data_IF_191785554273
#
_entry.id   IF_191785554273
#
_cell.length_a   1.000
_cell.length_b   1.000
_cell.length_c   1.000
_cell.angle_alpha   90.00
_cell.angle_beta   90.00
_cell.angle_gamma   90.00
#
_symmetry.space_group_name_H-M   'P 1'
#
loop_
_entity.id
_entity.type
_entity.pdbx_description
1 polymer ?
#
# COMPACT_ATOMS: atom_id res chain seq x y z
N UNK A 1 0.45 23.44 14.31
CA UNK A 1 0.94 22.06 15.00
C UNK A 1 -0.24 21.57 14.59
N UNK A 2 -0.77 20.86 13.80
CA UNK A 2 -2.19 20.50 14.61
C UNK A 2 -1.90 18.59 15.00
N UNK A 3 -2.57 19.00 15.89
CA UNK A 3 -2.46 17.71 17.16
C UNK A 3 -2.70 16.19 16.25
N UNK A 4 -1.26 15.36 16.29
CA UNK A 4 -1.51 14.06 15.54
C UNK A 4 -2.52 13.44 16.55
N UNK A 5 -3.68 13.13 16.13
CA UNK A 5 -4.42 12.22 17.00
C UNK A 5 -3.85 10.86 16.84
N UNK A 6 -3.24 10.58 17.97
CA UNK A 6 -3.08 9.79 18.93
C UNK A 6 -3.70 8.86 19.38
N UNK A 7 -4.57 7.83 18.56
CA UNK A 7 -5.64 6.94 19.20
C UNK A 7 -5.06 5.60 18.87
N UNK A 8 -4.41 4.88 20.30
CA UNK A 8 -3.69 4.31 20.52
C UNK A 8 -5.03 2.98 20.15
N UNK A 9 -4.26 2.17 18.97
CA UNK A 9 -5.46 0.72 18.38
C UNK A 9 -4.84 -0.61 18.28
N UNK A 10 -3.94 -0.50 19.86
CA UNK A 10 -3.42 -2.11 20.00
C UNK A 10 -2.57 -3.00 19.03
N UNK A 11 -1.88 -1.81 18.09
CA UNK A 11 -0.98 -2.58 16.62
C UNK A 11 0.26 -3.28 17.57
N UNK A 12 0.58 -4.17 18.42
CA UNK A 12 1.41 -4.89 18.72
C UNK A 12 1.52 -6.52 18.67
N UNK A 13 0.49 -7.00 18.20
CA UNK A 13 0.11 -8.24 18.23
C UNK A 13 0.86 -9.38 17.61
N UNK A 14 1.04 -10.46 17.72
CA UNK A 14 2.28 -11.36 16.94
C UNK A 14 1.63 -11.43 15.76
N UNK A 15 2.12 -12.41 14.92
CA UNK A 15 1.59 -12.56 13.50
C UNK A 15 0.62 -13.69 13.71
N UNK A 16 0.82 -14.68 14.45
CA UNK A 16 -0.17 -15.99 15.04
C UNK A 16 -1.73 -15.28 15.25
N UNK A 17 -1.79 -14.22 15.52
CA UNK A 17 -3.10 -13.40 16.17
C UNK A 17 -3.39 -12.75 15.06
N UNK A 18 -2.53 -12.27 13.79
CA UNK A 18 -3.36 -11.38 12.43
C UNK A 18 -3.74 -13.11 12.58
N UNK A 19 -3.37 -13.90 12.17
CA UNK A 19 -3.59 -15.12 10.77
C UNK A 19 -5.00 -15.50 11.89
N UNK A 20 -5.16 -15.74 12.86
CA UNK A 20 -5.97 -16.13 13.88
C UNK A 20 -7.73 -15.22 13.62
N UNK A 21 -7.11 -13.98 13.36
CA UNK A 21 -8.19 -13.32 12.94
C UNK A 21 -8.31 -12.78 11.48
N UNK A 22 -7.41 -12.77 10.57
CA UNK A 22 -7.62 -12.84 9.33
C UNK A 22 -8.07 -14.07 8.37
N UNK A 23 -7.87 -15.29 8.94
CA UNK A 23 -7.88 -16.50 8.34
C UNK A 23 -7.02 -16.89 7.49
N UNK A 24 -6.28 -17.91 7.43
CA UNK A 24 -4.84 -18.04 6.57
C UNK A 24 -5.23 -17.95 4.56
N UNK A 25 -6.44 -17.66 4.50
CA UNK A 25 -6.69 -16.96 2.79
C UNK A 25 -6.43 -15.81 2.52
N UNK A 26 -6.75 -15.09 3.91
CA UNK A 26 -6.48 -13.67 3.95
C UNK A 26 -5.20 -13.34 3.43
N UNK A 27 -4.70 -14.34 4.48
CA UNK A 27 -3.13 -14.12 4.06
C UNK A 27 -2.35 -14.53 3.05
N UNK A 28 -3.05 -15.59 2.14
CA UNK A 28 -2.11 -16.54 1.32
C UNK A 28 -2.89 -15.32 0.13
N UNK A 29 -3.78 -14.44 0.01
CA UNK A 29 -4.49 -13.83 -1.35
C UNK A 29 -3.55 -13.23 -1.91
N UNK A 30 -2.31 -12.81 -0.93
CA UNK A 30 -1.41 -11.44 -0.98
C UNK A 30 0.17 -11.99 -1.63
N UNK A 31 0.13 -13.41 -1.61
CA UNK A 31 1.58 -14.05 -1.71
C UNK A 31 1.39 -14.01 -3.42
N UNK A 32 2.31 -13.94 -4.39
CA UNK A 32 2.60 -14.31 -5.75
C UNK A 32 2.70 -15.57 -6.30
N UNK A 33 2.75 -16.60 -5.02
CA UNK A 33 3.01 -17.67 -5.84
C UNK A 33 2.07 -18.72 -5.03
N UNK A 34 1.87 -19.89 -5.59
CA UNK A 34 1.12 -21.06 -5.15
C UNK A 34 1.53 -21.53 -3.38
N UNK A 35 0.51 -21.35 -2.64
CA UNK A 35 0.82 -22.42 -1.11
C UNK A 35 -0.16 -22.54 -0.72
N UNK A 36 -0.17 -23.99 -0.13
CA UNK A 36 -1.48 -24.62 0.91
C UNK A 36 -1.40 -23.58 2.38
N UNK A 37 -2.40 -24.00 2.73
CA UNK A 37 -2.55 -23.69 4.31
C UNK A 37 -1.50 -24.12 5.10
N UNK A 38 -1.13 -25.81 4.91
CA UNK A 38 -0.14 -25.92 5.97
C UNK A 38 0.86 -25.20 5.58
N UNK A 39 1.30 -25.54 4.69
CA UNK A 39 2.97 -25.07 4.15
C UNK A 39 3.20 -23.22 4.62
N UNK A 40 1.52 -22.61 4.71
CA UNK A 40 1.68 -21.41 4.83
C UNK A 40 1.72 -21.32 6.33
N UNK A 41 0.96 -21.81 7.08
CA UNK A 41 1.10 -22.22 8.82
C UNK A 41 2.61 -22.24 9.20
N UNK A 42 2.69 -23.69 8.52
CA UNK A 42 4.15 -23.60 9.28
C UNK A 42 5.20 -22.42 9.34
N UNK A 43 5.42 -21.77 7.65
CA UNK A 43 5.80 -20.64 7.66
C UNK A 43 5.78 -19.46 8.25
N UNK A 44 4.59 -19.14 8.91
CA UNK A 44 4.09 -18.26 10.29
C UNK A 44 4.50 -18.43 11.28
N UNK A 45 4.33 -19.49 11.83
CA UNK A 45 4.56 -20.27 12.99
C UNK A 45 6.32 -20.05 13.20
N UNK A 46 6.99 -20.28 11.75
CA UNK A 46 8.67 -20.66 11.83
C UNK A 46 9.24 -19.42 11.57
N UNK A 47 8.66 -17.86 11.53
CA UNK A 47 9.21 -17.76 10.62
C UNK A 47 10.04 -16.61 11.49
N UNK A 48 11.18 -16.30 10.87
CA UNK A 48 12.40 -15.24 11.34
C UNK A 48 12.44 -14.04 10.85
N UNK A 49 13.66 -13.36 10.73
CA UNK A 49 13.53 -12.45 10.46
C UNK A 49 13.62 -12.18 8.68
N UNK A 50 13.18 -11.37 7.79
CA UNK A 50 12.86 -11.22 6.77
C UNK A 50 13.83 -10.58 5.78
N UNK A 51 14.75 -11.74 5.93
CA UNK A 51 15.83 -11.46 4.87
C UNK A 51 15.73 -12.16 3.32
N UNK A 52 14.91 -12.97 2.94
CA UNK A 52 14.73 -13.94 1.64
C UNK A 52 13.38 -13.13 1.28
N UNK A 53 13.26 -13.15 0.06
CA UNK A 53 12.37 -12.20 -0.77
C UNK A 53 10.35 -12.86 -0.58
N UNK A 54 10.55 -14.54 0.02
CA UNK A 54 9.75 -15.12 0.38
C UNK A 54 9.10 -14.99 1.68
N UNK A 55 10.25 -14.38 2.64
CA UNK A 55 9.69 -14.19 3.61
C UNK A 55 9.43 -12.49 4.08
N UNK A 56 9.68 -11.56 3.17
CA UNK A 56 9.51 -10.40 3.12
C UNK A 56 8.21 -10.78 2.25
N UNK A 57 7.73 -10.83 1.33
CA UNK A 57 6.27 -10.88 0.57
C UNK A 57 5.53 -11.50 1.80
N UNK A 58 5.67 -12.24 2.49
CA UNK A 58 4.80 -13.03 3.98
C UNK A 58 4.79 -11.90 5.32
N UNK A 59 5.64 -11.33 5.59
CA UNK A 59 5.68 -10.26 6.16
C UNK A 59 5.08 -8.81 5.76
N UNK A 60 5.10 -8.72 4.40
CA UNK A 60 3.91 -7.99 3.59
C UNK A 60 2.70 -8.15 3.78
N UNK A 61 2.15 -9.30 3.81
CA UNK A 61 1.16 -9.87 3.56
C UNK A 61 0.27 -9.92 5.30
N UNK A 62 1.15 -10.45 5.96
CA UNK A 62 1.03 -10.11 7.53
C UNK A 62 0.38 -8.84 7.51
N UNK A 63 1.38 -7.77 6.92
CA UNK A 63 1.07 -6.34 7.93
C UNK A 63 -0.05 -5.97 7.13
N UNK A 64 -0.55 -6.23 5.69
CA UNK A 64 -2.11 -5.70 5.18
C UNK A 64 -3.15 -6.18 6.05
N UNK A 65 -2.93 -7.81 6.46
CA UNK A 65 -4.26 -7.88 7.16
C UNK A 65 -4.15 -7.48 8.53
N UNK A 66 -3.04 -7.67 9.35
CA UNK A 66 -3.41 -5.96 10.49
C UNK A 66 -3.76 -5.10 10.43
N UNK A 67 -2.94 -4.18 9.24
CA UNK A 67 -3.74 -2.73 9.19
C UNK A 67 -5.08 -2.97 8.59
N UNK A 68 -5.58 -4.00 8.24
CA UNK A 68 -7.15 -4.33 7.57
C UNK A 68 -8.16 -4.59 8.59
N UNK A 69 -7.38 -5.37 9.57
CA UNK A 69 -8.23 -5.87 11.11
C UNK A 69 -8.32 -4.05 12.20
N UNK A 70 -6.87 -3.79 12.20
CA UNK A 70 -7.25 -2.40 12.80
C UNK A 70 -7.43 -1.33 12.72
N UNK A 71 -8.39 -1.44 10.87
CA UNK A 71 -9.52 -0.49 10.77
C UNK A 71 -11.18 -1.07 10.64
N UNK A 72 -10.71 -2.42 10.95
CA UNK A 72 -12.16 -2.58 11.74
C UNK A 72 -12.49 -2.62 13.03
N UNK A 73 -11.80 -3.15 13.71
CA UNK A 73 -11.39 -2.28 15.21
C UNK A 73 -11.49 -1.07 15.51
N UNK A 74 -10.99 -0.20 14.82
CA UNK A 74 -11.33 0.93 14.61
C UNK A 74 -12.70 1.04 14.72
N UNK A 75 -13.40 0.60 13.21
CA UNK A 75 -14.75 1.31 12.81
C UNK A 75 -15.56 0.34 14.15
N UNK A 76 -15.51 -0.43 14.60
CA UNK A 76 -16.53 -1.52 15.64
C UNK A 76 -16.33 -0.11 16.90
N UNK A 77 -15.51 0.20 17.43
CA UNK A 77 -15.21 1.46 18.18
C UNK A 77 -15.64 2.59 17.91
N UNK A 78 -16.25 2.71 16.65
CA UNK A 78 -17.23 3.89 16.41
C UNK A 78 -16.40 5.46 16.23
N UNK A 79 -15.11 5.11 15.33
CA UNK A 79 -14.03 5.73 15.17
C UNK A 79 -14.33 6.00 13.36
N UNK A 80 -13.80 7.63 13.32
CA UNK A 80 -13.95 7.23 11.75
C UNK A 80 -12.59 7.33 10.74
N UNK A 81 -12.71 5.91 10.24
CA UNK A 81 -12.20 5.04 9.36
C UNK A 81 -11.77 5.89 8.14
N UNK A 82 -12.91 6.83 7.90
CA UNK A 82 -13.09 7.61 6.18
C UNK A 82 -11.86 8.76 6.62
N UNK A 83 -11.92 9.31 7.52
CA UNK A 83 -10.71 10.46 7.85
C UNK A 83 -9.75 10.15 8.16
N UNK A 84 -9.27 9.17 8.70
CA UNK A 84 -7.87 8.65 8.54
C UNK A 84 -7.85 7.55 6.81
N UNK A 85 -8.22 7.29 6.29
CA UNK A 85 -8.30 6.79 4.22
C UNK A 85 -8.02 8.24 3.94
N UNK A 86 -8.68 9.32 4.18
CA UNK A 86 -8.34 10.88 3.31
C UNK A 86 -7.33 11.42 3.64
N UNK A 87 -6.50 11.23 5.15
CA UNK A 87 -5.51 11.79 5.83
C UNK A 87 -4.70 12.57 4.76
N UNK A 88 -4.15 13.47 4.54
CA UNK A 88 -3.29 14.31 3.52
C UNK A 88 -1.75 14.13 3.84
N UNK A 89 -1.52 13.40 5.14
CA UNK A 89 -0.48 13.30 4.93
C UNK A 89 -0.18 11.49 6.13
N UNK A 90 0.50 10.39 5.90
CA UNK A 90 0.72 9.37 6.46
C UNK A 90 1.82 8.88 6.64
N UNK A 91 2.30 8.38 7.87
CA UNK A 91 3.81 8.37 8.62
C UNK A 91 3.30 6.62 8.42
N UNK A 92 4.33 6.37 7.64
CA UNK A 92 4.51 4.67 8.28
C UNK A 92 5.96 4.34 9.17
N UNK A 93 5.39 4.02 10.26
CA UNK A 93 6.39 3.20 11.11
C UNK A 93 6.62 1.33 11.54
N UNK A 94 7.67 1.01 12.45
CA UNK A 94 7.63 0.39 13.19
C UNK A 94 8.45 -0.90 11.19
N UNK A 95 8.26 -1.91 11.81
CA UNK A 95 8.17 -3.41 10.65
C UNK A 95 8.00 -3.40 9.49
N UNK A 96 6.80 -2.23 8.89
CA UNK A 96 6.69 -1.63 7.74
C UNK A 96 7.30 -0.63 6.95
N UNK A 97 7.91 0.28 8.02
CA UNK A 97 8.94 0.84 7.68
C UNK A 97 10.48 0.27 7.39
N UNK A 98 10.71 -0.88 8.28
CA UNK A 98 11.94 -1.42 8.15
C UNK A 98 12.05 -2.34 6.87
N UNK A 99 11.13 -2.86 6.11
CA UNK A 99 11.23 -3.37 4.87
C UNK A 99 12.26 -2.89 3.66
N UNK A 100 12.81 -3.75 2.94
CA UNK A 100 14.09 -3.74 2.64
C UNK A 100 14.12 -2.71 1.32
N UNK A 101 12.86 -2.50 1.11
CA UNK A 101 12.46 -1.57 0.14
C UNK A 101 11.67 -0.63 0.01
N UNK A 102 11.46 1.01 0.13
CA UNK A 102 10.76 1.86 0.28
C UNK A 102 9.03 1.54 -0.46
N UNK A 103 8.74 0.91 -1.52
CA UNK A 103 8.29 0.33 -2.75
C UNK A 103 7.23 -0.83 -1.62
N UNK A 104 8.04 -1.45 -1.20
CA UNK A 104 6.80 -2.50 -0.65
C UNK A 104 6.59 -2.24 0.65
N UNK A 105 6.87 -1.06 1.64
CA UNK A 105 6.32 -0.13 2.74
C UNK A 105 5.21 0.43 2.13
N UNK A 106 5.24 1.20 0.30
CA UNK A 106 4.13 1.67 0.16
C UNK A 106 3.27 0.78 -0.27
N UNK A 107 3.55 -0.22 -0.93
CA UNK A 107 2.34 -1.35 -1.47
C UNK A 107 1.96 -2.21 -0.04
N UNK A 108 2.48 -2.13 0.75
CA UNK A 108 1.44 -2.86 1.73
C UNK A 108 0.81 -1.33 2.56
N UNK A 109 0.98 -0.45 2.72
CA UNK A 109 -0.03 0.88 2.86
C UNK A 109 -1.07 0.53 2.01
N UNK A 110 -0.75 1.06 1.00
CA UNK A 110 -1.93 1.45 -0.14
C UNK A 110 -2.79 0.51 -0.32
N UNK A 111 -2.58 -0.63 -0.01
CA UNK A 111 -3.10 -2.13 -0.04
C UNK A 111 -4.23 -2.68 1.63
N UNK A 112 -3.24 -2.22 2.65
CA UNK A 112 -4.03 -2.52 3.95
C UNK A 112 -4.73 -1.33 4.46
N UNK A 113 -4.37 -0.15 4.15
CA UNK A 113 -5.10 1.10 4.65
C UNK A 113 -6.04 1.53 3.87
N UNK A 114 -6.01 1.45 2.46
CA UNK A 114 -6.80 1.82 1.23
C UNK A 114 -6.68 3.09 1.51
N UNK A 115 -6.13 4.23 1.02
CA UNK A 115 -6.40 5.63 1.09
C UNK A 115 -7.67 6.14 -0.51
N UNK A 116 -8.21 7.18 0.46
CA UNK A 116 -9.16 7.16 -0.48
C UNK A 116 -9.17 8.99 -1.34
N UNK A 117 -8.05 9.50 -0.39
CA UNK A 117 -7.89 11.04 -1.20
C UNK A 117 -6.16 10.95 -1.70
N UNK A 118 -5.88 12.49 -2.01
CA UNK A 118 -4.40 12.31 -2.61
C UNK A 118 -3.68 12.31 -0.99
N UNK A 119 -2.52 11.72 -0.91
CA UNK A 119 -1.95 11.23 0.22
C UNK A 119 -0.17 11.51 0.29
N UNK A 120 0.56 12.24 0.83
CA UNK A 120 1.86 12.41 0.89
C UNK A 120 2.12 11.34 1.62
N UNK A 121 2.68 10.21 1.49
CA UNK A 121 3.56 9.13 2.40
C UNK A 121 5.41 9.61 2.83
N UNK A 122 5.07 8.96 4.18
CA UNK A 122 6.55 8.77 5.01
C UNK A 122 6.66 7.62 5.37
N UNK A 123 7.72 7.40 5.21
CA UNK A 123 8.78 6.49 6.17
C UNK A 123 9.82 6.38 6.97
N UNK A 124 9.59 6.31 8.14
CA UNK A 124 10.44 6.58 9.26
C UNK A 124 11.12 5.37 9.98
N UNK A 125 12.23 4.24 9.52
CA UNK A 125 12.44 2.81 9.74
C UNK A 125 13.72 2.91 10.88
N UNK A 126 13.63 2.33 11.69
CA UNK A 126 13.97 2.23 13.45
C UNK A 126 15.23 3.06 13.12
N UNK A 127 15.99 2.64 12.19
CA UNK A 127 17.49 3.44 12.21
C UNK A 127 17.31 4.90 11.22
N UNK A 128 16.61 5.62 11.30
CA UNK A 128 16.57 6.85 10.27
C UNK A 128 15.99 7.87 10.84
N UNK A 129 15.77 8.52 10.25
CA UNK A 129 14.90 9.72 10.28
C UNK A 129 13.63 9.68 8.85
N UNK A 130 12.25 10.47 9.39
CA UNK A 130 11.10 10.26 8.77
C UNK A 130 11.72 10.73 7.06
N UNK A 131 11.65 10.01 5.92
CA UNK A 131 11.90 10.30 5.00
C UNK A 131 10.02 10.36 3.98
N UNK A 132 10.08 10.83 2.84
CA UNK A 132 9.32 11.22 1.99
C UNK A 132 9.43 10.41 1.05
N UNK A 133 8.73 9.41 0.87
CA UNK A 133 8.84 8.27 -0.17
C UNK A 133 8.44 8.00 -0.90
N UNK A 134 6.76 8.72 -1.24
CA UNK A 134 5.97 8.78 -2.09
C UNK A 134 4.47 9.55 -2.23
N UNK A 135 3.97 10.04 -2.91
CA UNK A 135 2.84 10.69 -2.81
C UNK A 135 1.36 9.48 -3.83
N UNK A 136 0.70 9.27 -2.78
CA UNK A 136 -0.50 8.42 -3.66
C UNK A 136 -1.39 9.39 -3.64
N UNK A 137 -2.22 8.97 -5.59
CA UNK A 137 -3.19 8.89 -6.08
C UNK A 137 -4.54 8.31 -5.88
N UNK A 138 -5.43 8.37 -5.01
CA UNK A 138 -6.76 7.02 -4.91
C UNK A 138 -7.55 7.66 -5.91
N UNK A 139 -7.91 6.80 -6.96
CA UNK A 139 -9.38 7.03 -7.62
C UNK A 139 -10.03 6.17 -7.86
N UNK A 140 -11.25 6.47 -7.72
CA UNK A 140 -12.21 4.98 -8.34
C UNK A 140 -13.01 5.28 -9.41
N UNK A 141 -12.59 5.72 -10.72
CA UNK A 141 -13.40 6.34 -11.93
C UNK A 141 -14.07 4.76 -12.37
N UNK A 142 -15.41 5.30 -12.79
CA UNK A 142 -15.98 4.98 -13.55
C UNK A 142 -16.22 3.86 -14.66
N UNK A 143 -15.42 5.28 -15.28
CA UNK A 143 -15.09 5.17 -17.04
C UNK A 143 -13.31 6.07 -17.04
N UNK A 144 -12.73 5.30 -17.94
CA UNK A 144 -11.08 6.01 -18.32
C UNK A 144 -11.68 7.40 -18.10
N UNK A 145 -10.87 7.98 -17.05
CA UNK A 145 -10.29 9.46 -16.27
C UNK A 145 -9.29 10.22 -16.97
N UNK A 146 -8.77 11.09 -16.54
CA UNK A 146 -7.54 11.99 -16.98
C UNK A 146 -6.89 12.62 -15.53
N UNK A 147 -5.72 12.19 -15.66
CA UNK A 147 -5.04 12.71 -14.69
C UNK A 147 -4.27 14.03 -14.97
N UNK A 148 -4.26 15.30 -14.60
CA UNK A 148 -3.58 16.44 -14.91
C UNK A 148 -2.51 16.49 -13.70
N UNK A 149 -1.24 16.70 -14.51
CA UNK A 149 -0.12 17.06 -13.24
C UNK A 149 0.52 17.80 -14.00
N UNK A 150 0.71 18.57 -12.75
CA UNK A 150 1.42 20.04 -13.42
C UNK A 150 2.54 20.67 -11.77
N UNK A 151 3.33 20.82 -12.59
CA UNK A 151 4.68 21.09 -12.33
C UNK A 151 5.94 22.36 -12.50
N UNK A 152 6.66 22.75 -11.98
CA UNK A 152 7.08 24.12 -12.50
C UNK A 152 7.87 23.60 -13.83
N UNK A 153 8.47 22.83 -14.37
CA UNK A 153 8.90 22.06 -15.73
C UNK A 153 7.57 21.52 -17.22
N UNK A 154 6.41 22.08 -16.02
CA UNK A 154 5.11 22.56 -17.00
C UNK A 154 4.66 21.13 -16.90
N UNK A 155 2.99 20.80 -17.54
CA UNK A 155 1.71 20.40 -17.11
C UNK A 155 2.11 19.38 -18.32
N UNK A 156 1.23 18.41 -17.48
CA UNK A 156 1.44 16.57 -18.38
C UNK A 156 -0.37 16.14 -17.91
N UNK A 157 -0.89 15.02 -18.89
CA UNK A 157 -2.00 14.84 -18.74
C UNK A 157 -1.73 13.12 -19.12
N UNK A 158 -2.15 12.29 -18.13
CA UNK A 158 -2.14 11.05 -18.53
C UNK A 158 -3.73 10.35 -18.41
N UNK A 159 -3.87 9.47 -19.63
CA UNK A 159 -4.98 8.05 -18.90
C UNK A 159 -4.89 7.31 -17.62
N UNK A 160 -5.52 7.14 -16.96
CA UNK A 160 -6.30 6.49 -15.77
C UNK A 160 -7.42 5.72 -16.28
N UNK A 161 -7.24 4.25 -16.50
CA UNK A 161 -8.08 3.23 -16.26
C UNK A 161 -8.73 2.92 -15.34
N UNK A 162 -10.08 2.30 -15.17
CA UNK A 162 -10.48 1.45 -14.39
C UNK A 162 -9.45 0.46 -13.82
N UNK A 163 -8.52 0.25 -12.49
CA UNK A 163 -8.15 -0.94 -12.48
C UNK A 163 -6.34 -1.30 -12.55
N UNK A 164 -6.23 0.69 -13.33
CA UNK A 164 -4.69 1.00 -13.64
C UNK A 164 -4.02 1.03 -12.08
N UNK A 165 -2.82 0.73 -11.80
CA UNK A 165 -1.92 0.61 -10.57
C UNK A 165 -0.68 1.10 -11.18
N UNK A 166 0.13 2.22 -11.02
CA UNK A 166 1.46 2.65 -11.64
C UNK A 166 1.97 3.57 -10.70
N UNK A 167 3.66 3.73 -10.77
CA UNK A 167 4.68 4.86 -10.15
C UNK A 167 4.73 5.91 -12.14
N UNK A 168 4.71 7.40 -11.74
CA UNK A 168 5.33 7.87 -12.50
C UNK A 168 6.29 8.52 -11.74
N UNK A 169 7.60 8.38 -12.19
CA UNK A 169 8.75 8.89 -11.89
C UNK A 169 9.26 10.42 -11.92
N UNK A 170 8.61 10.69 -10.86
CA UNK A 170 8.41 12.36 -10.80
C UNK A 170 9.45 12.59 -9.17
N UNK A 171 10.30 13.54 -9.11
CA UNK A 171 11.10 13.94 -8.13
C UNK A 171 10.44 16.13 -7.95
N UNK A 172 10.02 16.11 -7.73
CA UNK A 172 9.24 17.62 -8.01
C UNK A 172 8.19 18.07 -7.01
N UNK A 173 7.82 19.23 -6.69
CA UNK A 173 6.39 19.84 -6.45
C UNK A 173 5.21 19.66 -7.43
N UNK A 174 4.45 18.90 -7.10
CA UNK A 174 3.28 18.65 -8.24
C UNK A 174 2.13 19.12 -7.42
N UNK A 175 1.27 19.17 -8.41
CA UNK A 175 -0.21 19.63 -8.45
C UNK A 175 -0.94 18.84 -9.22
N UNK A 176 -1.91 18.04 -8.24
CA UNK A 176 -2.46 16.52 -9.44
C UNK A 176 -3.89 17.30 -9.51
N UNK A 177 -4.89 16.63 -10.11
CA UNK A 177 -6.56 16.53 -10.14
C UNK A 177 -6.63 15.74 -11.19
N UNK A 178 -7.93 14.73 -11.08
CA UNK A 178 -8.79 14.00 -11.65
C UNK A 178 -10.08 14.60 -11.62
N UNK A 179 -10.50 15.22 -13.22
CA UNK A 179 -11.36 15.59 -13.10
C UNK A 179 -12.39 14.72 -13.45
N UNK A 180 -13.96 14.74 -13.25
CA UNK A 180 -14.96 13.43 -12.65
C UNK A 180 -14.95 12.83 -11.57
N UNK A 181 -13.96 12.71 -11.19
CA UNK A 181 -13.86 12.03 -9.84
C UNK A 181 -13.35 12.81 -8.34
N UNK A 182 -13.05 13.93 -8.87
CA UNK A 182 -13.14 15.23 -7.85
C UNK A 182 -11.82 15.03 -6.66
N UNK A 183 -11.10 14.50 -7.77
CA UNK A 183 -9.39 14.17 -6.85
C UNK A 183 -9.10 15.42 -7.19
N UNK A 184 -7.85 16.10 -6.13
CA UNK A 184 -6.92 17.24 -6.26
C UNK A 184 -6.65 17.03 -4.86
N UNK A 185 -5.31 17.60 -5.54
CA UNK A 185 -4.07 17.60 -4.16
C UNK A 185 -2.73 18.24 -4.57
N UNK A 186 -2.39 18.96 -3.95
CA UNK A 186 -0.71 19.07 -4.51
C UNK A 186 0.40 18.50 -2.92
N UNK A 187 2.12 18.67 -3.15
CA UNK A 187 3.06 18.21 -2.57
C UNK A 187 3.91 17.90 -3.24
N UNK A 188 4.96 17.38 -2.73
CA UNK A 188 6.65 16.76 -3.10
C UNK A 188 5.89 15.33 -3.44
N UNK A 189 6.05 15.06 -4.61
CA UNK A 189 6.11 13.42 -4.90
C UNK A 189 6.68 12.06 -4.44
N UNK A 190 8.17 13.09 -4.05
CA UNK A 190 9.16 12.08 -3.10
C UNK A 190 10.05 10.95 -3.66
N UNK A 191 10.75 9.74 -3.38
CA UNK A 191 12.02 9.19 -4.10
C UNK A 191 11.05 8.57 -4.97
N UNK A 192 9.87 7.25 -4.27
CA UNK A 192 9.21 6.66 -5.64
C UNK A 192 8.10 7.53 -6.89
N UNK A 193 8.14 8.84 -5.86
CA UNK A 193 7.54 9.63 -6.96
C UNK A 193 5.61 9.51 -7.09
N UNK A 194 4.96 9.51 -8.12
CA UNK A 194 3.54 9.74 -8.08
C UNK A 194 2.90 7.97 -8.20
N UNK A 195 2.16 7.82 -7.45
CA UNK A 195 1.38 6.64 -7.49
C UNK A 195 -0.14 6.80 -7.52
N UNK A 196 -0.19 6.37 -8.74
CA UNK A 196 -1.83 6.22 -9.10
C UNK A 196 -2.29 5.26 -8.90
N UNK A 197 -3.27 4.93 -7.72
CA UNK A 197 -4.23 3.62 -7.68
C UNK A 197 -5.18 3.92 -7.83
N UNK A 198 -5.72 3.18 -9.05
CA UNK A 198 -7.35 2.91 -9.44
C UNK A 198 -7.57 1.58 -9.52
N UNK A 199 -7.50 0.64 -8.54
CA UNK A 199 -7.85 0.04 -8.62
C UNK A 199 -9.16 -0.52 -7.69
N UNK A 200 -9.71 0.46 -7.24
CA UNK A 200 -11.32 0.19 -6.98
C UNK A 200 -11.02 -0.18 -5.63
N UNK A 201 -11.67 0.22 -4.50
CA UNK A 201 -11.74 -0.21 -2.96
C UNK A 201 -13.08 -0.73 -2.69
N UNK A 202 -13.26 -1.64 -1.70
CA UNK A 202 -12.48 -2.60 -0.85
C UNK A 202 -11.14 -3.36 -1.90
N UNK A 203 -9.99 -3.57 -2.20
CA UNK A 203 -9.42 -4.13 -2.64
C UNK A 203 -9.35 -6.02 -2.47
N UNK A 204 -9.86 -6.04 -3.37
CA UNK A 204 -10.05 -7.56 -3.43
C UNK A 204 -9.01 -8.41 -5.09
N UNK A 205 -8.04 -8.84 -4.61
CA UNK A 205 -7.57 -10.03 -5.36
C UNK A 205 -8.50 -11.24 -6.15
N UNK A 206 -8.21 -11.21 -7.53
CA UNK A 206 -8.75 -12.45 -8.03
C UNK A 206 -8.77 -13.70 -7.11
N UNK A 207 -9.79 -14.57 -6.55
CA UNK A 207 -10.09 -15.74 -6.03
C UNK A 207 -8.92 -16.98 -6.45
N UNK A 208 -9.15 -17.17 -8.50
CA UNK A 208 -8.23 -18.16 -8.91
C UNK A 208 -6.88 -18.32 -8.41
N UNK A 209 -6.09 -18.71 -8.05
CA UNK A 209 -4.78 -18.71 -7.90
C UNK A 209 -3.85 -18.40 -9.85
N UNK A 210 -4.65 -19.02 -10.59
CA UNK A 210 -4.22 -18.67 -12.38
C UNK A 210 -3.97 -16.87 -12.44
N UNK A 211 -4.99 -16.57 -12.15
CA UNK A 211 -5.34 -15.15 -12.13
C UNK A 211 -4.72 -14.32 -11.26
N UNK A 212 -4.71 -14.47 -9.52
CA UNK A 212 -4.32 -13.94 -7.99
C UNK A 212 -2.78 -13.56 -8.37
N UNK A 213 -2.18 -14.84 -8.74
CA UNK A 213 -0.69 -14.50 -8.38
C UNK A 213 -0.30 -13.65 -9.86
N UNK A 214 -0.36 -14.21 -10.70
CA UNK A 214 -0.03 -12.75 -11.74
C UNK A 214 -0.08 -11.18 -11.63
N UNK A 215 -1.39 -11.30 -10.95
CA UNK A 215 -2.15 -10.00 -10.89
C UNK A 215 -1.29 -9.11 -9.39
N UNK A 216 -1.60 -10.02 -8.51
CA UNK A 216 -0.32 -9.66 -7.60
C UNK A 216 1.03 -9.42 -7.74
N UNK A 217 1.67 -10.43 -8.91
CA UNK A 217 2.79 -9.98 -8.81
C UNK A 217 3.63 -8.75 -9.78
N UNK A 218 2.18 -8.36 -10.23
CA UNK A 218 2.08 -7.44 -11.52
C UNK A 218 2.39 -5.99 -10.43
N UNK A 219 1.40 -6.24 -9.11
CA UNK A 219 1.16 -4.68 -8.38
C UNK A 219 2.23 -4.79 -7.30
N UNK A 220 3.58 -5.76 -7.44
CA UNK A 220 4.68 -5.64 -6.50
C UNK A 220 5.48 -5.27 -7.65
N UNK A 221 5.82 -5.60 -8.82
CA UNK A 221 6.18 -5.01 -9.96
C UNK A 221 6.16 -3.94 -10.13
N UNK A 222 5.11 -3.02 -10.26
CA UNK A 222 4.75 -1.72 -10.11
C UNK A 222 5.61 -0.61 -9.37
N UNK A 223 5.58 -1.36 -7.99
CA UNK A 223 6.35 -0.29 -6.83
C UNK A 223 7.81 -0.61 -6.92
N UNK A 224 8.13 -1.70 -7.73
CA UNK A 224 9.89 -2.26 -7.52
C UNK A 224 9.56 -2.79 -6.08
N UNK A 225 8.55 -3.42 -6.12
CA UNK A 225 8.71 -4.07 -4.40
C UNK A 225 9.04 -5.59 -4.42
N UNK A 226 9.41 -6.28 -5.77
CA UNK A 226 9.98 -7.75 -5.55
C UNK A 226 11.45 -7.85 -6.00
N UNK A 227 12.24 -8.60 -6.04
CA UNK A 227 13.36 -8.44 -6.91
C UNK A 227 13.33 -8.39 -8.58
N UNK A 228 13.68 -7.72 -9.26
CA UNK A 228 14.45 -7.87 -10.94
C UNK A 228 14.10 -8.88 -11.13
N UNK A 229 13.61 -9.78 -11.75
CA UNK A 229 13.02 -10.84 -12.74
C UNK A 229 13.96 -10.49 -13.85
N UNK A 230 14.09 -9.56 -14.43
CA UNK A 230 14.66 -9.32 -16.29
C UNK A 230 16.53 -9.40 -15.99
N UNK A 231 16.72 -10.56 -15.20
CA UNK A 231 18.30 -10.91 -15.22
C UNK A 231 18.19 -12.53 -15.16
N UNK A 232 17.60 -13.12 -15.72
CA UNK A 232 17.86 -14.44 -16.37
C UNK A 232 18.25 -14.83 -17.56
#
# INVERSE_FOLDING_TARGET
MEAAHLVPLGLGMGADHVVVRASLDNVRRWLPWPIDAPALLDRVFNRGPATSEASVLLEMALAREAIAHALRDVADAGLDVAAMRSAPAILITGRVASLPKAGQSLLVLVDGLEPSAVSTVFREPDEGRAERIGMVVSVTPRRPAKIRIVRASGRSVAPVAPGSFGLIAIGDDVEVAVNGAGIRGHGRSGALGLLIDARGRPLAPPERDGERIPTVARWHAALQAAADRSAT
#
